data_IF_407020365960
#
_entry.id   IF_407020365960
#
_cell.length_a   1.000
_cell.length_b   1.000
_cell.length_c   1.000
_cell.angle_alpha   90.00
_cell.angle_beta   90.00
_cell.angle_gamma   90.00
#
_symmetry.space_group_name_H-M   'P 1'
#
loop_
_entity.id
_entity.type
_entity.pdbx_description
1 polymer ?
#
# COMPACT_ATOMS: atom_id res chain seq x y z
N UNK A 1 -18.26 -37.61 -11.59
CA UNK A 1 -17.80 -36.15 -11.45
C UNK A 1 -16.66 -35.64 -10.55
N UNK A 2 -16.56 -34.68 -10.93
CA UNK A 2 -15.43 -34.33 -10.48
C UNK A 2 -15.10 -33.90 -8.72
N UNK A 3 -14.32 -34.43 -8.19
CA UNK A 3 -14.14 -33.91 -6.87
C UNK A 3 -12.78 -32.97 -6.92
N UNK A 4 -13.27 -31.67 -7.07
CA UNK A 4 -12.18 -30.75 -6.83
C UNK A 4 -11.10 -31.18 -5.45
N UNK A 5 -9.97 -31.62 -6.22
CA UNK A 5 -8.63 -31.71 -5.61
C UNK A 5 -8.10 -30.65 -4.42
N UNK A 6 -7.82 -30.55 -3.17
CA UNK A 6 -6.71 -29.31 -2.39
C UNK A 6 -5.94 -28.58 -3.49
N UNK A 7 -5.13 -29.38 -4.70
CA UNK A 7 -4.51 -28.75 -5.58
C UNK A 7 -4.56 -27.73 -5.93
N UNK A 8 -6.17 -27.91 -6.79
CA UNK A 8 -6.59 -26.84 -7.85
C UNK A 8 -6.87 -25.50 -6.92
N UNK A 9 -7.32 -25.44 -5.79
CA UNK A 9 -7.18 -24.15 -4.85
C UNK A 9 -6.57 -23.56 -4.91
N UNK A 10 -4.87 -24.40 -4.65
CA UNK A 10 -3.56 -23.81 -4.45
C UNK A 10 -2.96 -22.95 -5.50
N UNK A 11 -3.28 -23.25 -6.94
CA UNK A 11 -2.96 -23.13 -7.80
C UNK A 11 -3.39 -21.56 -7.90
N UNK A 12 -4.78 -21.26 -8.15
CA UNK A 12 -5.26 -20.41 -8.51
C UNK A 12 -5.16 -19.13 -7.29
N UNK A 13 -4.77 -19.83 -5.90
CA UNK A 13 -4.28 -18.36 -4.91
C UNK A 13 -2.61 -18.00 -5.63
N UNK A 14 -2.15 -18.84 -5.88
CA UNK A 14 -0.36 -18.53 -6.35
C UNK A 14 -0.94 -17.85 -7.82
N UNK A 15 -1.60 -17.78 -8.56
CA UNK A 15 -1.57 -17.13 -9.82
C UNK A 15 -2.53 -15.64 -9.13
N UNK A 16 -3.02 -15.76 -8.42
CA UNK A 16 -4.04 -14.00 -8.00
C UNK A 16 -2.77 -13.77 -7.10
N UNK A 17 -2.05 -13.48 -6.48
CA UNK A 17 -0.88 -13.49 -5.79
C UNK A 17 -0.10 -12.94 -6.12
N UNK A 18 0.82 -13.32 -7.74
CA UNK A 18 1.57 -13.23 -8.63
C UNK A 18 0.63 -11.67 -9.86
N UNK A 19 -0.79 -11.98 -9.76
CA UNK A 19 -1.08 -11.08 -10.32
C UNK A 19 -1.10 -9.90 -9.21
N UNK A 20 -1.48 -9.52 -8.08
CA UNK A 20 -1.49 -8.88 -7.51
C UNK A 20 0.35 -7.93 -7.11
N UNK A 21 1.30 -8.92 -7.03
CA UNK A 21 2.60 -8.13 -6.82
C UNK A 21 3.16 -7.98 -8.21
N UNK A 22 2.87 -8.76 -9.51
CA UNK A 22 2.90 -7.76 -10.77
C UNK A 22 2.41 -6.42 -10.88
N UNK A 23 1.18 -5.97 -10.46
CA UNK A 23 0.57 -4.90 -10.18
C UNK A 23 0.82 -4.06 -10.03
N UNK A 24 1.24 -4.27 -8.09
CA UNK A 24 1.98 -3.11 -7.52
C UNK A 24 3.57 -3.22 -7.52
N UNK A 25 3.97 -3.95 -8.43
CA UNK A 25 5.70 -3.90 -9.03
C UNK A 25 5.34 -3.01 -10.29
N UNK A 26 4.54 -2.93 -10.83
CA UNK A 26 4.17 -1.73 -11.99
C UNK A 26 4.36 -0.28 -11.86
N UNK A 27 3.27 -0.18 -10.65
CA UNK A 27 3.18 0.83 -10.25
C UNK A 27 4.19 1.48 -9.44
N UNK A 28 5.20 0.73 -8.58
CA UNK A 28 6.27 1.37 -7.98
C UNK A 28 7.44 1.73 -9.15
N UNK A 29 7.37 0.87 -9.73
CA UNK A 29 8.36 1.31 -11.02
C UNK A 29 8.01 2.80 -11.79
N UNK A 30 6.68 2.28 -11.99
CA UNK A 30 5.88 4.29 -12.35
C UNK A 30 6.55 5.32 -10.95
N UNK A 31 5.81 5.21 -10.29
CA UNK A 31 6.25 6.02 -9.20
C UNK A 31 7.77 6.65 -8.79
N UNK A 32 8.66 5.44 -8.95
CA UNK A 32 10.39 5.43 -9.12
C UNK A 32 10.75 6.72 -10.03
N UNK A 33 10.48 5.86 -11.04
CA UNK A 33 10.64 7.01 -12.31
C UNK A 33 10.20 8.27 -11.93
N UNK A 34 8.92 8.42 -11.94
CA UNK A 34 8.80 9.85 -11.82
C UNK A 34 9.43 10.34 -10.86
N UNK A 35 9.84 10.15 -9.65
CA UNK A 35 11.09 10.45 -8.79
C UNK A 35 12.67 10.60 -9.25
N UNK A 36 12.68 10.41 -9.96
CA UNK A 36 13.65 10.49 -10.68
C UNK A 36 14.85 9.23 -10.43
N UNK A 37 14.43 8.16 -10.20
CA UNK A 37 14.74 7.05 -9.55
C UNK A 37 14.95 6.20 -10.62
N UNK A 38 16.11 4.95 -10.14
CA UNK A 38 16.46 4.00 -11.42
C UNK A 38 15.22 3.03 -10.70
N UNK A 39 14.32 2.34 -11.20
CA UNK A 39 13.26 1.53 -11.04
C UNK A 39 13.97 0.16 -10.16
N UNK A 40 14.96 -0.41 -10.63
CA UNK A 40 15.62 -1.84 -10.93
C UNK A 40 16.18 -1.22 -9.72
N UNK A 41 17.02 -0.39 -9.02
CA UNK A 41 17.58 0.41 -8.02
C UNK A 41 16.64 -0.01 -6.78
N UNK A 42 15.68 1.33 -7.32
CA UNK A 42 14.83 1.51 -6.38
C UNK A 42 14.04 0.37 -5.56
N UNK A 43 13.68 -0.59 -6.65
CA UNK A 43 13.29 -1.81 -5.99
C UNK A 43 13.89 -3.14 -5.56
N UNK A 44 15.11 -2.94 -5.75
CA UNK A 44 16.12 -3.57 -4.89
C UNK A 44 16.65 -3.01 -3.67
N UNK A 45 16.37 -1.87 -3.39
CA UNK A 45 16.55 -1.38 -2.06
C UNK A 45 15.23 -1.41 -1.29
N UNK A 46 14.07 -1.25 -1.70
CA UNK A 46 12.96 -1.55 -0.61
C UNK A 46 12.93 -2.95 -0.52
N UNK A 47 13.61 -4.25 -1.50
CA UNK A 47 13.14 -5.39 -0.68
C UNK A 47 14.39 -5.41 0.07
N UNK A 48 15.16 -4.83 0.17
CA UNK A 48 16.79 -4.92 0.94
C UNK A 48 15.64 -4.46 2.43
N UNK A 49 15.59 -3.42 2.90
CA UNK A 49 14.65 -3.06 3.76
C UNK A 49 13.53 -3.56 4.34
N UNK A 50 12.37 -4.26 3.67
CA UNK A 50 11.35 -5.11 4.03
C UNK A 50 11.73 -6.07 4.65
N UNK A 51 12.87 -6.62 4.02
CA UNK A 51 13.76 -7.78 4.40
C UNK A 51 14.64 -7.93 6.07
N UNK A 52 15.29 -6.42 6.07
CA UNK A 52 15.97 -5.95 7.02
C UNK A 52 14.82 -6.03 8.39
N UNK A 53 13.71 -5.74 8.16
CA UNK A 53 12.27 -5.22 8.91
C UNK A 53 11.36 -5.60 8.92
N UNK A 54 11.36 -6.63 8.40
CA UNK A 54 10.34 -7.41 8.29
C UNK A 54 9.19 -7.80 9.72
N UNK A 55 9.79 -7.91 10.93
CA UNK A 55 9.81 -8.65 12.20
C UNK A 55 9.61 -7.39 13.04
N UNK A 56 9.58 -6.60 12.73
CA UNK A 56 10.28 -5.10 13.91
C UNK A 56 9.00 -4.26 13.89
N UNK A 57 7.72 -4.90 14.82
CA UNK A 57 6.38 -4.25 14.82
C UNK A 57 6.59 -3.09 15.46
N UNK A 58 7.41 -2.89 15.80
CA UNK A 58 7.32 -1.04 16.88
C UNK A 58 7.40 -0.22 15.57
N UNK A 59 8.75 -0.31 14.62
CA UNK A 59 8.46 0.15 13.29
C UNK A 59 7.72 -0.18 12.38
N UNK A 60 7.04 -1.32 12.11
CA UNK A 60 5.88 -1.26 11.27
C UNK A 60 4.29 -0.39 12.15
N UNK A 61 4.40 -0.14 12.55
CA UNK A 61 3.08 0.34 13.70
C UNK A 61 3.73 2.02 13.02
N UNK A 62 4.95 2.45 13.95
CA UNK A 62 4.90 3.79 13.17
C UNK A 62 5.05 4.04 11.69
N UNK A 63 5.61 3.05 10.84
CA UNK A 63 5.28 3.15 9.38
C UNK A 63 3.34 3.19 9.43
N UNK A 64 2.82 2.84 9.80
CA UNK A 64 1.51 2.60 8.98
C UNK A 64 0.62 3.77 9.92
N UNK A 65 1.28 4.52 11.14
CA UNK A 65 0.89 5.71 11.30
C UNK A 65 1.57 7.25 10.51
N UNK A 66 2.64 7.14 10.15
CA UNK A 66 3.17 7.69 9.10
C UNK A 66 2.54 7.51 8.10
N UNK A 67 1.95 7.05 7.13
CA UNK A 67 1.17 6.50 6.10
C UNK A 67 -0.09 7.41 6.33
N UNK A 68 -0.90 7.10 7.29
CA UNK A 68 -1.82 7.66 7.73
C UNK A 68 -2.35 8.92 8.01
N UNK A 69 -0.95 9.56 8.54
CA UNK A 69 -0.98 11.13 8.57
C UNK A 69 -0.90 11.73 7.00
N UNK A 70 0.36 11.06 6.59
CA UNK A 70 0.43 11.63 5.22
C UNK A 70 -0.64 11.56 4.34
N UNK A 71 -1.68 10.28 4.38
CA UNK A 71 -3.21 10.63 3.35
C UNK A 71 -3.53 11.64 3.94
N UNK A 72 -3.59 12.17 5.09
CA UNK A 72 -4.30 13.71 5.60
C UNK A 72 -3.70 14.76 5.06
N UNK A 73 -2.61 15.02 4.90
CA UNK A 73 -1.71 15.89 4.39
C UNK A 73 -1.87 15.97 2.78
N UNK A 74 -2.15 15.32 2.26
CA UNK A 74 -2.39 14.78 0.72
C UNK A 74 -4.06 15.47 0.79
N UNK A 75 -4.77 14.85 1.00
CA UNK A 75 -6.20 15.28 1.31
C UNK A 75 -6.31 16.68 1.26
N UNK A 76 -5.48 16.94 2.70
CA UNK A 76 -5.45 18.78 2.76
C UNK A 76 -4.80 19.20 1.48
N UNK A 77 -4.09 18.96 0.72
CA UNK A 77 -3.25 19.59 -0.54
C UNK A 77 -4.23 19.59 -1.38
N UNK A 78 -4.84 18.38 -1.71
CA UNK A 78 -5.55 18.13 -2.69
C UNK A 78 -6.94 19.15 -3.07
N UNK A 79 -7.61 18.90 -1.75
CA UNK A 79 -8.94 19.97 -1.31
C UNK A 79 -8.53 21.77 -0.76
N UNK A 80 -9.27 22.29 -1.40
CA UNK A 80 -9.12 23.71 -0.64
C UNK A 80 -9.36 23.45 0.75
N UNK A 81 -9.11 24.67 1.61
CA UNK A 81 -9.50 24.45 3.16
C UNK A 81 -11.13 24.74 3.46
N UNK A 82 -12.14 25.11 2.39
CA UNK A 82 -13.13 24.94 2.91
C UNK A 82 -13.77 23.29 2.88
N UNK A 83 -13.18 22.50 1.93
CA UNK A 83 -13.87 21.29 1.50
C UNK A 83 -12.94 20.64 2.40
N UNK A 84 -11.54 20.50 2.48
CA UNK A 84 -10.99 19.72 3.57
C UNK A 84 -11.81 19.95 4.86
N UNK A 85 -12.31 21.33 5.54
CA UNK A 85 -12.77 20.98 7.20
C UNK A 85 -14.17 20.65 7.04
N UNK A 86 -14.98 20.22 5.55
CA UNK A 86 -16.57 19.49 5.45
C UNK A 86 -15.96 18.19 5.57
N UNK A 87 -15.28 17.44 5.31
CA UNK A 87 -14.59 16.19 4.42
C UNK A 87 -14.22 15.46 6.08
N UNK A 88 -13.27 16.39 6.54
CA UNK A 88 -13.01 16.21 7.83
C UNK A 88 -14.07 16.02 9.29
N UNK A 89 -15.24 17.17 9.32
CA UNK A 89 -16.11 16.97 10.09
C UNK A 89 -17.28 15.40 9.51
N UNK A 90 -16.94 15.42 8.19
CA UNK A 90 -17.69 14.02 8.28
C UNK A 90 -17.71 12.63 8.46
N UNK A 91 -15.77 12.62 8.72
CA UNK A 91 -14.81 11.51 8.93
C UNK A 91 -14.95 11.37 10.60
N UNK A 92 -14.87 12.68 11.31
CA UNK A 92 -15.00 12.77 12.29
C UNK A 92 -16.56 12.50 13.42
N UNK A 93 -17.70 12.46 12.45
CA UNK A 93 -18.75 12.10 12.74
C UNK A 93 -19.06 10.41 12.44
N UNK A 94 -18.64 9.62 11.51
CA UNK A 94 -18.76 8.49 11.17
C UNK A 94 -17.72 7.73 12.32
N UNK A 95 -16.61 8.64 12.75
CA UNK A 95 -16.00 7.60 13.89
C UNK A 95 -16.46 7.50 15.61
N UNK A 96 -17.41 8.55 15.89
CA UNK A 96 -18.15 9.03 17.24
C UNK A 96 -19.28 8.10 17.37
N UNK A 97 -19.64 7.48 16.41
CA UNK A 97 -20.89 6.42 16.39
C UNK A 97 -20.60 5.04 17.42
#
# INVERSE_FOLDING_TARGET
>A
MFGSTPRGRRIVAVDYIMEVVAVTTAIQEEILKEMGVDSTYGLACLGKINMEYENDQDLIVRFYKFVAEEEIACEEAELGPDEYSVRLQMQQSLHNR
#
